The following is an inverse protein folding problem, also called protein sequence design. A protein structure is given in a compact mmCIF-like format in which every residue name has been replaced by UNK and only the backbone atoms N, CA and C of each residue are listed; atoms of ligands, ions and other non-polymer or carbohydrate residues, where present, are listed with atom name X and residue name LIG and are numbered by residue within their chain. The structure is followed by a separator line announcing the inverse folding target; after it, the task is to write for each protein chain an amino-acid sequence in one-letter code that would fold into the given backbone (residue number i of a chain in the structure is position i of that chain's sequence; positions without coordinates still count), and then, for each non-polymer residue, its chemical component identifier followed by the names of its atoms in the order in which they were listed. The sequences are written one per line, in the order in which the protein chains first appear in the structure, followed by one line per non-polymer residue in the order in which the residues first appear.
data_IF_985278929816
#
_entry.id   IF_985278929816
#
_cell.length_a   1.000
_cell.length_b   1.000
_cell.length_c   1.000
_cell.angle_alpha   90.00
_cell.angle_beta   90.00
_cell.angle_gamma   90.00
#
_symmetry.space_group_name_H-M   'P 1'
#
loop_
_entity.id
_entity.type
_entity.pdbx_description
1 polymer ?
#
# COMPACT_ATOMS: atom_id res chain seq x y z
N UNK A 1 9.01 15.62 13.26
CA UNK A 1 7.09 14.74 13.45
C UNK A 1 6.55 14.95 12.22
N UNK A 2 6.00 13.95 11.54
CA UNK A 2 4.77 14.53 10.81
C UNK A 2 3.68 14.28 10.89
N UNK A 3 3.08 15.29 10.12
CA UNK A 3 1.73 15.82 10.58
C UNK A 3 0.98 14.73 10.71
N UNK A 4 0.29 15.21 11.40
CA UNK A 4 -1.06 13.52 11.84
C UNK A 4 -1.77 13.69 10.57
N UNK A 5 -2.14 12.78 9.66
CA UNK A 5 -3.13 12.70 8.55
C UNK A 5 -4.43 13.22 9.24
N UNK A 6 -5.40 14.22 8.62
CA UNK A 6 -6.44 14.49 8.53
C UNK A 6 -7.43 13.07 9.12
N UNK A 7 -8.39 13.79 9.52
CA UNK A 7 -9.07 12.70 10.75
C UNK A 7 -9.75 11.46 9.26
N UNK A 8 -10.55 12.18 8.01
CA UNK A 8 -10.92 11.03 6.92
C UNK A 8 -9.80 9.83 6.49
N UNK A 9 -8.25 10.81 6.57
CA UNK A 9 -7.87 9.61 5.63
C UNK A 9 -7.54 8.52 6.77
N UNK A 10 -7.22 8.94 8.14
CA UNK A 10 -7.13 7.42 9.34
C UNK A 10 -8.57 6.16 9.32
N UNK A 11 -9.67 7.30 8.95
CA UNK A 11 -10.93 6.38 8.71
C UNK A 11 -10.51 5.32 7.77
N UNK A 12 -10.02 5.79 6.72
CA UNK A 12 -10.05 5.31 5.18
C UNK A 12 -8.45 4.17 5.55
N UNK A 13 -7.52 4.66 5.72
CA UNK A 13 -6.07 3.45 5.93
C UNK A 13 -7.02 2.26 6.77
N UNK A 14 -7.39 2.51 8.04
CA UNK A 14 -7.91 1.58 8.78
C UNK A 14 -8.84 0.53 8.24
N UNK A 15 -9.69 1.20 7.40
CA UNK A 15 -10.79 0.10 6.21
C UNK A 15 -9.66 -0.57 5.63
N UNK A 16 -8.70 0.03 4.80
CA UNK A 16 -8.12 -0.99 4.27
C UNK A 16 -7.40 -1.79 4.92
N UNK A 17 -6.61 -1.93 6.13
CA UNK A 17 -6.36 -2.68 7.26
C UNK A 17 -7.19 -3.77 7.44
N UNK A 18 -8.47 -3.23 7.88
CA UNK A 18 -9.09 -4.72 8.17
C UNK A 18 -9.95 -5.11 7.48
N UNK A 19 -9.72 -4.67 5.84
CA UNK A 19 -10.13 -5.61 5.04
C UNK A 19 -9.07 -6.63 4.58
N UNK A 20 -7.90 -5.67 4.91
CA UNK A 20 -6.81 -6.85 4.32
C UNK A 20 -6.17 -7.91 5.59
N UNK A 21 -6.73 -7.89 6.61
CA UNK A 21 -6.51 -8.66 7.81
C UNK A 21 -7.85 -9.46 7.61
N UNK A 22 -9.20 -9.35 7.47
CA UNK A 22 -10.09 -10.37 6.99
C UNK A 22 -9.51 -11.21 5.50
N UNK A 23 -9.22 -10.36 4.52
CA UNK A 23 -8.50 -11.72 3.38
C UNK A 23 -7.30 -12.17 3.96
N UNK A 24 -6.62 -12.18 4.79
CA UNK A 24 -5.53 -13.19 5.59
C UNK A 24 -4.10 -13.44 4.44
N UNK A 25 -3.97 -12.19 3.72
CA UNK A 25 -3.21 -12.46 2.71
C UNK A 25 -1.65 -13.09 2.98
N UNK A 26 -1.73 -14.63 2.88
CA UNK A 26 -0.29 -15.13 2.98
C UNK A 26 1.12 -14.74 2.08
N UNK A 27 2.05 -15.22 1.97
CA UNK A 27 3.39 -14.98 1.33
C UNK A 27 2.58 -15.71 -0.42
N UNK A 28 1.82 -16.95 -0.46
CA UNK A 28 1.61 -17.24 -1.60
C UNK A 28 -0.31 -16.69 -1.64
N UNK A 29 -0.45 -15.42 -2.53
CA UNK A 29 -1.28 -14.75 -2.72
C UNK A 29 -1.41 -13.52 -2.09
N UNK A 30 -0.79 -12.56 -1.70
CA UNK A 30 -0.07 -11.41 -1.14
C UNK A 30 -0.84 -10.43 -2.21
N UNK A 31 -0.07 -10.52 -3.53
CA UNK A 31 -0.51 -9.27 -4.54
C UNK A 31 -2.04 -9.29 -4.70
N UNK A 32 -2.41 -10.85 -5.32
CA UNK A 32 -3.48 -11.00 -6.03
C UNK A 32 -4.53 -10.42 -4.61
N UNK A 33 -4.40 -10.54 -3.38
CA UNK A 33 -5.64 -10.50 -2.47
C UNK A 33 -5.35 -8.99 -1.83
N UNK A 34 -4.16 -8.35 -2.13
CA UNK A 34 -4.33 -6.52 -2.06
C UNK A 34 -4.98 -6.18 -3.16
N UNK A 35 -4.52 -6.58 -4.29
CA UNK A 35 -5.40 -5.94 -5.59
C UNK A 35 -6.32 -6.11 -5.59
N UNK A 36 -6.93 -7.24 -4.56
CA UNK A 36 -8.88 -7.12 -4.56
C UNK A 36 -9.05 -6.65 -3.89
N UNK A 37 -9.12 -6.30 -2.53
CA UNK A 37 -9.44 -5.46 -1.01
C UNK A 37 -9.27 -4.05 -1.94
N UNK A 38 -7.94 -3.84 -2.90
CA UNK A 38 -7.54 -2.29 -3.12
C UNK A 38 -8.64 -1.55 -4.26
N UNK A 39 -9.18 -3.06 -5.21
CA UNK A 39 -10.01 -2.48 -6.28
C UNK A 39 -11.53 -2.30 -5.09
N UNK A 40 -11.84 -3.38 -4.43
CA UNK A 40 -13.16 -3.18 -3.93
C UNK A 40 -13.13 -1.51 -3.46
N UNK A 41 -12.25 -1.13 -2.69
CA UNK A 41 -12.40 0.16 -2.16
C UNK A 41 -11.83 1.52 -3.01
N UNK A 42 -11.81 1.37 -4.64
CA UNK A 42 -11.61 2.20 -5.43
C UNK A 42 -10.72 2.81 -5.68
N UNK A 43 -9.68 1.89 -5.24
CA UNK A 43 -7.94 2.10 -5.65
C UNK A 43 -7.66 1.40 -6.34
N UNK A 44 -6.55 2.07 -7.02
CA UNK A 44 -5.54 1.65 -8.22
C UNK A 44 -4.62 0.65 -7.61
N UNK A 45 -4.12 -0.74 -7.49
CA UNK A 45 -2.96 -1.69 -7.38
C UNK A 45 -1.96 -0.82 -8.27
N UNK A 46 -0.70 -0.81 -8.17
CA UNK A 46 0.24 -0.36 -8.55
C UNK A 46 1.28 -1.47 -8.81
N UNK A 47 1.95 -1.69 -8.25
CA UNK A 47 3.10 -2.93 -8.58
C UNK A 47 3.41 -3.64 -6.82
N UNK A 48 4.07 -4.75 -6.47
CA UNK A 48 4.49 -5.14 -5.25
C UNK A 48 6.18 -5.91 -5.49
N UNK A 49 6.62 -5.75 -4.50
CA UNK A 49 8.22 -5.75 -4.98
C UNK A 49 8.50 -6.74 -3.64
N UNK A 50 9.59 -7.75 -3.68
CA UNK A 50 10.47 -8.32 -2.34
C UNK A 50 10.95 -6.44 -1.51
N UNK A 51 10.55 -6.76 -0.81
CA UNK A 51 11.03 -5.56 0.45
C UNK A 51 12.44 -5.79 0.94
N UNK A 52 13.28 -7.29 0.76
CA UNK A 52 14.66 -7.35 0.99
C UNK A 52 15.36 -6.04 0.02
N UNK A 53 15.92 -4.95 0.85
CA UNK A 53 16.65 -3.80 0.52
C UNK A 53 15.61 -2.88 0.76
N UNK A 54 14.52 -2.93 1.00
CA UNK A 54 13.64 -1.31 0.88
C UNK A 54 13.50 -1.31 2.56
N UNK A 55 12.74 -2.53 3.27
CA UNK A 55 12.63 -2.18 4.78
C UNK A 55 12.87 -3.23 5.31
N UNK A 56 13.95 -2.98 6.19
CA UNK A 56 14.32 -4.89 6.85
C UNK A 56 13.44 -5.50 7.82
N UNK A 57 13.33 -6.96 7.87
CA UNK A 57 12.71 -7.45 8.18
C UNK A 57 11.02 -7.79 7.94
N UNK A 58 11.04 -7.50 6.63
CA UNK A 58 9.96 -6.98 5.68
C UNK A 58 9.74 -8.31 4.65
N UNK A 59 8.35 -9.24 4.34
CA UNK A 59 8.96 -10.26 2.66
C UNK A 59 8.76 -9.52 1.87
N UNK A 60 7.35 -8.69 1.56
CA UNK A 60 7.13 -8.07 0.56
C UNK A 60 6.42 -6.51 0.48
N UNK A 61 6.74 -5.71 -0.13
CA UNK A 61 5.92 -4.19 -0.02
C UNK A 61 4.93 -4.09 -1.56
N UNK A 62 3.70 -4.03 -1.73
CA UNK A 62 3.23 -3.80 -2.46
C UNK A 62 2.29 -1.86 -2.38
N UNK A 63 2.69 -1.11 -3.36
CA UNK A 63 2.58 0.03 -4.10
C UNK A 63 0.70 0.59 -4.33
N UNK A 64 0.23 1.40 -3.77
CA UNK A 64 -0.76 1.19 -4.01
C UNK A 64 -1.93 2.69 -4.35
N UNK A 65 -2.53 3.41 -5.43
CA UNK A 65 -3.17 4.54 -5.04
C UNK A 65 -4.73 4.51 -3.96
N UNK A 66 -4.76 4.67 -3.22
CA UNK A 66 -6.14 4.92 -2.51
C UNK A 66 -6.71 6.10 -3.03
N UNK A 67 -8.05 6.53 -2.81
CA UNK A 67 -8.86 7.96 -3.25
C UNK A 67 -9.23 8.17 -1.62
N UNK A 68 -7.77 8.99 -1.19
CA UNK A 68 -7.76 9.19 0.23
C UNK A 68 -7.68 10.52 -0.38
N UNK A 69 -8.27 11.65 0.00
CA UNK A 69 -8.19 13.10 -0.13
C UNK A 69 -8.74 13.78 -1.38
N UNK A 70 -7.74 14.57 -1.47
CA UNK A 70 -8.22 15.55 -2.99
C UNK A 70 -7.35 15.04 -4.33
N UNK A 71 -6.64 14.14 -4.00
CA UNK A 71 -6.11 13.49 -4.99
C UNK A 71 -5.47 11.93 -4.87
N UNK A 72 -5.22 11.18 -5.15
CA UNK A 72 -5.22 9.81 -4.90
C UNK A 72 -3.59 9.71 -4.24
N UNK A 73 -4.12 9.26 -3.10
CA UNK A 73 -2.64 9.06 -2.05
C UNK A 73 -2.37 7.95 -2.31
N UNK A 74 -0.63 7.96 -2.70
CA UNK A 74 0.57 6.56 -2.22
C UNK A 74 0.45 6.16 -1.15
N UNK A 75 -0.25 4.48 -0.77
CA UNK A 75 0.20 4.54 0.16
C UNK A 75 0.65 2.60 -0.06
N UNK A 76 1.74 2.15 1.08
CA UNK A 76 2.36 0.80 0.52
C UNK A 76 1.29 -0.25 2.25
N UNK A 77 1.36 -1.28 1.28
CA UNK A 77 1.18 -2.49 1.84
C UNK A 77 2.33 -3.09 1.85
N UNK A 78 2.45 -3.52 3.37
CA UNK A 78 4.00 -4.45 4.08
C UNK A 78 3.21 -5.56 4.61
N UNK A 79 3.82 -6.61 4.22
CA UNK A 79 3.89 -8.34 4.38
C UNK A 79 5.06 -8.57 5.62
N UNK A 80 4.72 -9.00 6.59
CA UNK A 80 5.61 -8.90 7.95
C UNK A 80 6.74 -10.56 7.38
N UNK A 81 8.13 -10.37 7.98
CA UNK A 81 8.98 -11.57 7.52
C UNK A 81 8.27 -13.20 7.83
N UNK A 82 7.63 -13.20 8.71
CA UNK A 82 6.58 -14.49 8.51
C UNK A 82 5.43 -15.09 7.69
N UNK A 83 5.46 -14.02 7.07
CA UNK A 83 4.01 -13.58 5.93
C UNK A 83 2.96 -13.68 7.14
N UNK A 84 2.64 -13.60 8.21
CA UNK A 84 1.69 -13.73 9.09
C UNK A 84 0.57 -12.48 9.28
N UNK A 85 0.73 -11.31 8.84
CA UNK A 85 0.89 -9.30 9.10
C UNK A 85 1.04 -8.92 8.22
N UNK A 86 0.14 -8.09 7.77
CA UNK A 86 0.27 -7.06 6.76
C UNK A 86 -0.34 -5.57 7.49
N UNK A 87 0.81 -4.90 7.42
CA UNK A 87 0.49 -3.18 7.68
C UNK A 87 0.22 -2.06 6.48
N UNK A 88 -0.77 -1.19 6.34
CA UNK A 88 -0.93 0.18 5.50
C UNK A 88 0.16 0.58 6.10
N UNK A 89 1.31 1.24 5.28
CA UNK A 89 2.22 2.41 5.96
C UNK A 89 1.78 3.90 5.20
N UNK A 90 1.99 5.05 5.27
CA UNK A 90 2.07 6.27 4.70
C UNK A 90 3.83 6.21 4.73
N UNK A 91 3.55 6.66 3.35
CA UNK A 91 5.09 7.48 2.78
C UNK A 91 5.86 7.84 4.08
N UNK A 92 6.93 7.22 3.65
CA UNK A 92 7.83 7.24 4.88
C UNK A 92 8.97 8.66 4.10
N UNK A 93 10.24 8.16 5.10
CA UNK A 93 11.70 8.80 4.13
C UNK A 93 12.22 7.50 3.72
N UNK A 94 12.32 6.44 4.38
CA UNK A 94 12.64 5.34 3.89
C UNK A 94 12.08 4.85 2.34
N UNK A 95 10.86 5.15 2.52
CA UNK A 95 9.89 4.64 0.98
C UNK A 95 9.51 5.93 -0.23
N UNK A 96 10.34 6.48 0.59
CA UNK A 96 10.13 8.00 -0.39
C UNK A 96 10.51 7.82 -2.18
N UNK A 97 11.52 6.98 -2.08
CA UNK A 97 12.38 6.73 -3.23
C UNK A 97 11.25 6.09 -4.13
N UNK A 98 10.48 5.48 -3.54
CA UNK A 98 9.68 4.07 -4.50
C UNK A 98 8.26 4.55 -4.21
N UNK A 99 7.40 5.90 -3.40
CA UNK A 99 6.68 6.44 -3.74
C UNK A 99 6.93 7.32 -5.10
N UNK A 100 8.05 7.79 -5.24
CA UNK A 100 8.61 8.91 -6.33
C UNK A 100 8.04 7.95 -8.07
N UNK A 101 8.48 6.20 -7.53
CA UNK A 101 8.43 5.47 -8.90
C UNK A 101 7.25 5.32 -8.79
N UNK A 102 6.30 5.01 -7.48
CA UNK A 102 4.98 4.95 -7.80
C UNK A 102 4.38 5.48 -8.52
N UNK A 103 4.41 7.04 -8.05
CA UNK A 103 3.64 8.20 -8.74
C UNK A 103 3.69 8.31 -10.50
N UNK A 104 5.35 8.12 -10.81
CA UNK A 104 5.94 7.99 -11.95
C UNK A 104 5.00 7.22 -12.83
N UNK A 105 5.18 5.72 -11.82
CA UNK A 105 4.26 4.67 -12.52
C UNK A 105 2.33 5.12 -12.85
N UNK A 106 1.78 5.54 -12.05
CA UNK A 106 0.54 6.32 -12.15
C UNK A 106 0.44 7.00 -13.02
N UNK A 107 1.44 7.79 -13.56
CA UNK A 107 1.03 8.88 -14.93
C UNK A 107 1.19 8.08 -16.07
N UNK A 108 1.96 7.27 -16.36
CA UNK A 108 2.14 6.35 -17.38
C UNK A 108 0.90 5.52 -17.83
N UNK A 109 0.49 5.10 -16.62
CA UNK A 109 -0.90 4.40 -16.75
C UNK A 109 -2.29 4.77 -17.01
N UNK A 110 -2.41 6.61 -16.71
CA UNK A 110 -3.45 7.13 -17.36
C UNK A 110 -3.39 7.59 -18.51
N UNK A 111 -2.42 7.12 -19.60
CA UNK A 111 -1.88 7.79 -20.27
C UNK A 111 -2.72 6.39 -21.92
N UNK A 112 -2.81 5.47 -21.37
CA UNK A 112 -3.37 4.46 -21.96
C UNK A 112 -4.51 4.45 -21.89
#
# INVERSE_FOLDING_TARGET
MLPRPPRDYALDLLELEMALDSAQPGANGFADSVREVTRALGGTYLFDLPASGILDGKQRIAALSMPIGAGGTIVFVVLSEDGSSVSVDMVTEETADLARFAEAFLTLHQHF
#
